data_IF_054023481212
#
_entry.id   IF_054023481212
#
_cell.length_a   1.000
_cell.length_b   1.000
_cell.length_c   1.000
_cell.angle_alpha   90.00
_cell.angle_beta   90.00
_cell.angle_gamma   90.00
#
_symmetry.space_group_name_H-M   'P 1'
#
loop_
_entity.id
_entity.type
_entity.pdbx_description
1 polymer ?
#
# COMPACT_ATOMS: atom_id res chain seq x y z
N UNK A 1 1.50 -9.31 -16.71
CA UNK A 1 2.65 -8.67 -16.76
C UNK A 1 2.78 -9.85 -15.15
N UNK A 2 4.13 -10.20 -14.93
CA UNK A 2 4.23 -10.84 -13.41
C UNK A 2 4.89 -9.83 -12.85
N UNK A 3 4.90 -9.92 -11.41
CA UNK A 3 5.43 -8.91 -10.32
C UNK A 3 5.60 -9.79 -8.98
N UNK A 4 6.26 -9.42 -8.27
CA UNK A 4 6.67 -9.93 -7.16
C UNK A 4 7.72 -8.69 -5.83
N UNK A 5 7.45 -8.16 -4.92
CA UNK A 5 8.01 -7.21 -4.06
C UNK A 5 7.55 -7.86 -2.90
N UNK A 6 8.11 -7.30 -1.59
CA UNK A 6 7.82 -7.09 -0.15
C UNK A 6 7.17 -6.04 -0.01
N UNK A 7 6.14 -6.34 0.72
CA UNK A 7 4.64 -5.50 1.14
C UNK A 7 4.51 -5.67 2.38
N UNK A 8 4.09 -4.29 3.39
CA UNK A 8 3.55 -4.76 4.55
C UNK A 8 1.79 -4.89 4.55
N UNK A 9 1.43 -5.73 5.60
CA UNK A 9 -0.14 -6.20 5.61
C UNK A 9 -0.74 -5.66 6.68
N UNK A 10 -1.64 -4.73 7.05
CA UNK A 10 -2.04 -4.28 8.06
C UNK A 10 -3.37 -5.65 9.13
N UNK A 11 -2.77 -6.41 9.60
CA UNK A 11 -3.36 -7.73 10.03
C UNK A 11 -4.45 -6.93 11.34
N UNK A 12 -4.34 -5.89 11.92
CA UNK A 12 -5.38 -5.58 12.57
C UNK A 12 -6.22 -4.93 12.53
N UNK A 13 -7.53 -5.55 12.85
CA UNK A 13 -9.08 -4.12 12.09
C UNK A 13 -9.71 -3.52 13.51
N UNK A 14 -8.73 -3.61 14.82
CA UNK A 14 -9.65 -2.81 16.13
C UNK A 14 -8.24 -1.74 16.30
N UNK A 15 -7.42 -1.95 16.24
CA UNK A 15 -5.65 -1.13 16.92
C UNK A 15 -4.80 -0.79 16.21
N UNK A 16 -5.14 -1.06 15.12
CA UNK A 16 -4.45 -0.24 14.32
C UNK A 16 -2.88 -0.54 13.26
N UNK A 17 -2.35 -1.32 14.08
CA UNK A 17 -0.68 -0.86 14.41
C UNK A 17 0.05 -2.49 14.30
N UNK A 18 -1.00 -3.28 14.32
CA UNK A 18 0.26 -4.97 13.79
C UNK A 18 0.33 -4.86 12.34
N UNK A 19 1.69 -4.41 12.23
CA UNK A 19 2.13 -4.40 10.25
C UNK A 19 2.89 -5.74 10.32
N UNK A 20 3.01 -6.92 9.27
CA UNK A 20 3.37 -7.86 9.09
C UNK A 20 3.88 -7.72 7.76
N UNK A 21 5.30 -8.02 7.50
CA UNK A 21 6.31 -7.98 6.30
C UNK A 21 5.68 -9.33 5.57
N UNK A 22 5.32 -9.17 4.41
CA UNK A 22 4.88 -10.22 3.24
C UNK A 22 5.21 -10.16 1.90
N UNK A 23 5.37 -11.03 1.65
CA UNK A 23 5.78 -11.36 -0.43
C UNK A 23 4.24 -11.42 -1.13
N UNK A 24 4.28 -9.95 -1.45
CA UNK A 24 2.92 -9.86 -2.62
C UNK A 24 3.45 -10.56 -3.99
N UNK A 25 2.71 -11.70 -4.82
CA UNK A 25 3.59 -12.60 -5.93
C UNK A 25 1.69 -11.84 -6.63
N UNK A 26 2.19 -11.66 -8.26
CA UNK A 26 1.40 -12.21 -9.36
C UNK A 26 2.04 -13.00 -10.10
N UNK A 27 1.84 -13.55 -10.46
CA UNK A 27 2.47 -14.65 -11.72
C UNK A 27 1.48 -15.27 -12.85
N UNK A 28 1.50 -15.52 -13.29
CA UNK A 28 0.58 -16.41 -14.57
C UNK A 28 -1.18 -15.42 -14.15
N UNK A 29 -1.31 -14.66 -13.61
CA UNK A 29 -2.48 -13.90 -13.51
C UNK A 29 -3.08 -14.70 -12.08
N UNK A 30 -2.56 -15.32 -11.13
CA UNK A 30 -2.81 -15.58 -9.92
C UNK A 30 -1.80 -14.76 -8.93
N UNK A 31 -2.94 -13.59 -8.35
CA UNK A 31 -1.96 -12.86 -7.33
C UNK A 31 -2.49 -13.77 -5.88
N UNK A 32 -1.34 -13.73 -5.48
CA UNK A 32 -0.57 -14.94 -3.90
C UNK A 32 -0.19 -13.62 -2.90
N UNK A 33 -0.59 -13.65 -1.70
CA UNK A 33 -0.11 -12.74 -0.39
C UNK A 33 0.34 -13.70 0.81
N UNK A 34 1.89 -13.76 0.89
CA UNK A 34 2.22 -14.78 1.55
C UNK A 34 3.17 -14.45 3.16
N UNK A 35 2.90 -14.53 4.37
CA UNK A 35 3.93 -14.17 5.23
C UNK A 35 4.69 -15.38 5.89
N UNK A 36 5.64 -14.80 6.57
CA UNK A 36 6.27 -15.50 7.41
C UNK A 36 5.58 -17.31 7.97
N UNK A 37 4.26 -17.09 8.14
CA UNK A 37 3.60 -18.45 8.65
C UNK A 37 2.70 -18.78 7.23
N UNK A 38 3.18 -18.59 5.91
CA UNK A 38 2.44 -19.28 4.99
C UNK A 38 1.48 -18.35 4.10
N UNK A 39 0.68 -19.01 3.21
CA UNK A 39 -0.40 -18.32 2.47
C UNK A 39 -1.33 -17.44 3.03
N UNK A 40 -1.64 -16.88 2.98
CA UNK A 40 -2.28 -14.88 3.65
C UNK A 40 -4.13 -15.33 2.98
N UNK A 41 -3.58 -15.28 1.51
CA UNK A 41 -4.48 -15.41 0.62
C UNK A 41 -4.01 -15.69 -1.21
N UNK A 42 -4.72 -16.58 -2.14
CA UNK A 42 -4.51 -16.56 -3.32
C UNK A 42 -5.58 -16.29 -3.84
N UNK A 43 -5.51 -15.40 -5.28
CA UNK A 43 -6.48 -15.06 -5.89
C UNK A 43 -6.62 -14.73 -7.63
N UNK A 44 -7.25 -15.16 -8.44
CA UNK A 44 -7.14 -14.59 -9.88
C UNK A 44 -7.47 -13.15 -9.98
N UNK A 45 -6.54 -12.53 -10.52
CA UNK A 45 -6.21 -11.41 -10.66
C UNK A 45 -7.70 -10.15 -11.03
N UNK A 46 -8.04 -10.97 -12.05
CA UNK A 46 -9.32 -10.90 -12.27
C UNK A 46 -10.72 -10.95 -11.42
N UNK A 47 -10.33 -11.30 -10.48
CA UNK A 47 -11.23 -11.34 -9.02
C UNK A 47 -10.88 -10.44 -7.84
N UNK A 48 -10.26 -9.45 -8.87
CA UNK A 48 -9.48 -8.99 -7.42
C UNK A 48 -9.88 -7.21 -8.03
N UNK A 49 -10.33 -6.70 -6.94
CA UNK A 49 -10.52 -4.67 -6.86
C UNK A 49 -9.33 -4.47 -6.24
N UNK A 50 -8.86 -3.73 -6.45
CA UNK A 50 -7.34 -2.68 -5.63
C UNK A 50 -7.61 -1.39 -6.10
N UNK A 51 -7.44 -0.82 -4.64
CA UNK A 51 -7.42 0.76 -4.29
C UNK A 51 -6.21 0.84 -3.62
N UNK A 52 -5.93 1.99 -4.41
CA UNK A 52 -4.58 3.17 -4.19
C UNK A 52 -5.01 4.28 -3.72
N UNK A 53 -4.26 4.09 -2.43
CA UNK A 53 -4.67 5.57 -1.45
C UNK A 53 -3.67 6.49 -1.78
N UNK A 54 -3.90 7.67 -1.54
CA UNK A 54 -2.83 8.95 -1.55
C UNK A 54 -1.25 8.99 -0.87
N UNK A 55 -2.07 7.81 0.46
CA UNK A 55 -1.25 7.91 1.27
C UNK A 55 0.07 6.72 0.60
N UNK A 56 -0.14 5.92 -0.22
CA UNK A 56 0.61 5.21 -0.73
C UNK A 56 0.43 3.40 -0.24
N UNK A 57 -0.30 3.40 0.40
CA UNK A 57 -1.70 1.93 0.38
C UNK A 57 -2.20 1.86 -0.34
N UNK A 58 -2.28 0.14 -0.57
CA UNK A 58 -2.97 -0.74 -1.66
C UNK A 58 -3.56 -1.49 -0.70
N UNK A 59 -4.99 -0.86 -1.46
CA UNK A 59 -6.49 -1.84 -0.23
C UNK A 59 -6.76 -2.78 -1.55
N UNK A 60 -6.73 -3.96 -1.12
CA UNK A 60 -6.95 -5.26 -2.15
C UNK A 60 -8.64 -5.94 -1.66
N UNK A 61 -9.24 -5.80 -2.33
CA UNK A 61 -10.52 -6.57 -2.39
C UNK A 61 -10.80 -7.76 -2.94
N UNK A 62 -10.83 -8.65 -2.32
CA UNK A 62 -11.12 -10.47 -3.07
C UNK A 62 -12.58 -10.77 -3.48
N UNK A 63 -13.18 -10.86 -4.71
CA UNK A 63 -14.62 -11.53 -4.59
C UNK A 63 -14.89 -12.53 -3.46
N UNK A 64 -15.95 -12.23 -2.92
CA UNK A 64 -16.44 -13.25 -1.86
C UNK A 64 -15.26 -13.15 -0.81
N UNK A 65 -14.88 -12.36 -0.40
CA UNK A 65 -13.76 -12.06 1.30
C UNK A 65 -15.12 -10.92 1.79
N UNK A 66 -15.21 -11.43 3.09
CA UNK A 66 -15.74 -10.20 4.12
C UNK A 66 -15.17 -9.13 4.30
N UNK A 67 -13.74 -8.54 4.04
CA UNK A 67 -13.29 -7.81 4.49
C UNK A 67 -11.51 -7.68 3.50
N UNK A 68 -11.41 -6.05 3.16
CA UNK A 68 -10.55 -5.66 2.07
C UNK A 68 -8.70 -6.20 3.16
N UNK A 69 -8.21 -6.55 2.35
CA UNK A 69 -6.65 -6.22 2.90
C UNK A 69 -6.11 -5.06 2.50
N UNK A 70 -5.33 -4.30 3.37
CA UNK A 70 -4.89 -3.06 3.62
C UNK A 70 -3.11 -3.16 3.90
N UNK A 71 -2.54 -3.31 2.39
CA UNK A 71 -1.17 -3.36 2.05
C UNK A 71 -0.16 -2.18 1.78
N UNK A 72 0.72 -1.79 2.03
CA UNK A 72 1.96 -0.66 2.45
C UNK A 72 2.92 -1.34 2.22
N UNK A 73 4.12 -0.08 1.78
CA UNK A 73 5.53 -0.29 0.86
C UNK A 73 6.11 0.86 2.06
N UNK A 74 5.46 1.52 2.68
CA UNK A 74 6.34 2.11 4.10
C UNK A 74 5.94 1.72 5.52
N UNK A 75 6.45 1.33 5.91
CA UNK A 75 6.42 0.74 7.55
C UNK A 75 7.31 1.60 8.04
N UNK A 76 6.62 1.77 9.38
CA UNK A 76 6.86 3.15 10.68
C UNK A 76 8.32 2.43 11.41
N UNK A 77 9.02 2.94 12.16
CA UNK A 77 9.30 2.33 13.00
C UNK A 77 9.21 1.04 13.86
N UNK A 78 7.74 0.96 14.03
CA UNK A 78 7.37 -0.19 15.00
C UNK A 78 7.16 -1.54 13.88
N UNK A 79 7.23 -1.16 12.28
CA UNK A 79 7.15 -2.09 11.66
C UNK A 79 8.38 -2.94 11.59
N UNK A 80 8.08 -4.55 11.51
CA UNK A 80 8.96 -5.77 11.67
C UNK A 80 9.53 -5.44 9.98
N UNK A 81 10.65 -5.84 10.60
CA UNK A 81 11.52 -6.14 8.61
C UNK A 81 11.32 -7.11 8.69
N UNK A 82 11.49 -7.44 6.94
CA UNK A 82 11.73 -8.80 6.19
C UNK A 82 12.74 -9.57 6.48
N UNK A 83 12.46 -11.04 6.94
CA UNK A 83 13.08 -11.55 7.41
C UNK A 83 13.97 -12.47 6.17
N UNK A 84 15.52 -12.95 6.84
CA UNK A 84 16.02 -13.29 5.69
C UNK A 84 15.93 -14.28 4.55
N UNK A 85 14.50 -15.20 4.90
CA UNK A 85 14.10 -16.17 4.45
C UNK A 85 13.29 -15.49 3.92
N UNK A 86 12.16 -14.65 3.80
CA UNK A 86 11.69 -14.02 2.97
C UNK A 86 12.09 -13.32 2.40
N UNK A 87 13.65 -12.72 2.21
CA UNK A 87 14.27 -11.73 0.98
C UNK A 87 14.98 -12.64 0.55
N UNK A 88 15.40 -14.01 0.33
CA UNK A 88 15.66 -15.01 -0.11
C UNK A 88 15.18 -15.79 -0.89
N UNK A 89 13.67 -15.77 -0.22
CA UNK A 89 12.25 -16.56 -1.09
C UNK A 89 12.17 -15.27 -2.31
N UNK A 90 11.92 -14.11 -2.17
CA UNK A 90 11.70 -13.22 -2.68
C UNK A 90 12.69 -13.01 -3.98
N UNK A 91 13.91 -12.93 -3.58
CA UNK A 91 15.06 -13.56 -5.18
C UNK A 91 14.68 -14.36 -5.60
N UNK A 92 14.33 -15.57 -5.33
CA UNK A 92 14.04 -17.06 -6.12
C UNK A 92 12.90 -16.58 -7.01
N UNK A 93 11.88 -15.92 -6.20
CA UNK A 93 10.84 -15.48 -7.36
C UNK A 93 11.44 -14.51 -8.37
N UNK A 94 11.87 -13.61 -7.76
CA UNK A 94 11.93 -12.59 -9.22
C UNK A 94 13.01 -12.93 -10.26
N UNK A 95 13.98 -13.85 -9.72
CA UNK A 95 14.78 -14.87 -10.59
C UNK A 95 14.01 -15.17 -11.47
N UNK A 96 13.25 -16.25 -10.63
CA UNK A 96 12.23 -17.33 -12.19
C UNK A 96 11.53 -16.35 -12.47
N UNK A 97 10.98 -15.54 -12.37
CA UNK A 97 10.13 -14.49 -12.74
C UNK A 97 10.83 -13.86 -14.07
N UNK A 98 11.83 -13.73 -13.68
CA UNK A 98 12.65 -12.74 -14.69
C UNK A 98 12.06 -11.09 -14.69
N UNK A 99 11.75 -11.09 -13.26
CA UNK A 99 11.51 -9.29 -12.85
C UNK A 99 12.85 -8.71 -12.86
N UNK A 100 12.96 -7.54 -13.84
CA UNK A 100 13.69 -6.75 -13.23
C UNK A 100 13.46 -5.76 -12.35
N UNK A 101 14.59 -5.22 -11.48
CA UNK A 101 14.22 -4.26 -10.36
C UNK A 101 13.39 -3.57 -11.57
N UNK A 102 12.21 -2.80 -11.00
CA UNK A 102 11.13 -1.87 -11.15
C UNK A 102 11.71 -0.31 -11.24
N UNK A 103 12.19 0.05 -12.29
CA UNK A 103 12.82 1.21 -12.61
C UNK A 103 11.60 2.60 -12.13
N UNK A 104 11.40 2.96 -10.89
CA UNK A 104 10.11 3.55 -9.96
C UNK A 104 9.81 2.89 -8.77
N UNK A 105 8.52 3.62 -8.44
CA UNK A 105 7.89 2.87 -7.03
C UNK A 105 7.50 1.92 -6.89
N UNK A 106 7.85 0.69 -5.94
CA UNK A 106 6.56 -0.72 -5.94
C UNK A 106 5.49 -0.28 -6.12
N UNK A 107 4.89 0.41 -5.49
CA UNK A 107 3.29 0.50 -5.62
C UNK A 107 3.11 0.78 -7.08
N UNK A 108 3.77 1.83 -8.20
CA UNK A 108 3.94 1.93 -9.72
C UNK A 108 4.02 0.66 -10.47
N UNK A 109 4.68 -0.25 -9.97
CA UNK A 109 4.83 -2.00 -10.34
C UNK A 109 3.27 -2.79 -9.95
N UNK A 110 3.19 -2.60 -8.67
CA UNK A 110 1.82 -2.85 -8.87
C UNK A 110 0.55 -2.34 -9.54
N UNK A 111 0.34 -1.17 -9.69
CA UNK A 111 -0.87 -0.96 -10.87
C UNK A 111 -0.76 -0.64 -11.72
N UNK A 112 0.37 -1.49 -12.47
CA UNK A 112 0.79 -1.85 -13.82
C UNK A 112 0.36 -3.28 -13.73
N UNK A 113 0.75 -3.92 -12.85
CA UNK A 113 0.95 -5.62 -12.96
C UNK A 113 -0.54 -5.94 -12.65
N UNK A 114 -1.34 -5.10 -11.61
CA UNK A 114 -2.79 -5.93 -11.75
C UNK A 114 -3.56 -5.25 -12.90
N UNK A 115 -3.50 -4.41 -13.28
CA UNK A 115 -4.05 -3.57 -14.48
C UNK A 115 -4.03 -4.96 -15.52
N UNK A 116 -2.57 -5.01 -16.06
CA UNK A 116 -2.22 -5.69 -17.51
C UNK A 116 -2.55 -7.35 -17.07
N UNK A 117 -3.33 -7.28 -15.54
CA UNK A 117 -3.58 -8.95 -15.35
C UNK A 117 -5.36 -9.15 -15.09
N UNK A 118 -6.35 -8.02 -15.27
CA UNK A 118 -7.64 -8.20 -15.31
C UNK A 118 -8.04 -7.04 -13.95
N UNK A 119 -7.16 -7.18 -12.85
CA UNK A 119 -7.43 -6.66 -11.89
C UNK A 119 -8.20 -5.24 -11.70
N UNK A 120 -9.29 -5.32 -11.31
CA UNK A 120 -9.99 -3.71 -11.25
C UNK A 120 -9.36 -2.43 -10.30
N UNK A 121 -9.17 -1.41 -11.46
CA UNK A 121 -7.45 -1.08 -10.46
C UNK A 121 -8.64 0.88 -10.33
N UNK A 122 -8.26 0.98 -9.27
CA UNK A 122 -8.95 2.09 -8.82
C UNK A 122 -7.89 3.11 -8.21
N UNK A 123 -8.83 4.55 -8.00
CA UNK A 123 -7.84 5.65 -7.54
C UNK A 123 -6.07 5.67 -8.52
N UNK A 124 -5.63 6.98 -8.27
CA UNK A 124 -4.62 7.38 -8.75
C UNK A 124 -3.60 7.76 -7.68
N UNK A 125 -2.27 7.44 -7.89
CA UNK A 125 -1.42 7.83 -6.79
C UNK A 125 -1.24 9.60 -7.12
N UNK A 126 -2.44 9.93 -6.18
CA UNK A 126 -2.20 11.77 -5.47
C UNK A 126 -0.54 11.93 -5.12
N UNK A 127 -0.09 12.89 -5.95
CA UNK A 127 0.72 13.54 -4.89
C UNK A 127 0.27 14.00 -3.47
N UNK A 128 1.23 13.19 -2.59
CA UNK A 128 0.46 13.18 -1.33
C UNK A 128 0.71 14.84 -0.32
N UNK A 129 1.84 15.30 -0.94
CA UNK A 129 2.17 16.41 -1.01
C UNK A 129 1.54 18.16 -0.86
N UNK A 130 0.70 17.43 -2.05
CA UNK A 130 -0.67 18.82 -2.13
C UNK A 130 -1.59 18.72 -1.10
N UNK A 131 -1.81 17.91 -0.60
CA UNK A 131 -3.28 16.98 0.07
C UNK A 131 -2.66 17.98 1.78
N UNK A 132 -1.52 17.39 2.21
CA UNK A 132 -0.42 17.47 3.32
C UNK A 132 -0.53 18.79 3.61
N UNK A 133 -0.04 20.11 2.24
CA UNK A 133 -0.09 21.66 2.30
C UNK A 133 -1.73 21.93 2.31
N UNK A 134 -2.06 21.62 1.69
CA UNK A 134 -3.94 21.95 2.25
C UNK A 134 -4.44 22.04 3.81
N UNK A 135 -3.86 21.04 4.48
CA UNK A 135 -4.33 20.85 5.52
C UNK A 135 -3.43 21.38 6.54
N UNK A 136 -2.07 21.47 6.34
CA UNK A 136 -1.20 22.98 7.28
C UNK A 136 -1.65 24.05 6.97
N UNK A 137 -2.21 24.38 5.18
CA UNK A 137 -2.71 25.80 5.38
C UNK A 137 -3.90 26.23 6.03
N UNK A 138 -4.94 25.26 5.78
CA UNK A 138 -6.13 25.39 6.28
C UNK A 138 -6.12 25.75 7.78
N UNK A 139 -5.44 24.74 8.69
CA UNK A 139 -4.75 24.93 10.16
C UNK A 139 -4.00 26.34 9.97
N UNK A 140 -3.01 26.56 9.73
CA UNK A 140 -2.50 27.88 10.21
C UNK A 140 -3.47 29.06 9.52
N UNK A 141 -3.94 29.30 8.28
CA UNK A 141 -5.23 30.31 7.97
C UNK A 141 -5.92 30.42 9.07
N UNK A 142 -6.17 29.38 9.70
CA UNK A 142 -7.53 29.40 11.11
C UNK A 142 -6.97 29.80 12.32
N UNK A 143 -5.74 29.79 12.72
CA UNK A 143 -4.64 29.95 13.66
C UNK A 143 -4.92 31.65 13.56
N UNK A 144 -4.28 32.24 12.61
CA UNK A 144 -3.91 33.34 12.56
C UNK A 144 -5.47 34.60 12.30
N UNK A 145 -6.29 33.95 11.89
CA UNK A 145 -7.91 34.40 12.09
C UNK A 145 -8.03 34.30 13.39
N UNK A 146 -7.98 33.36 14.29
CA UNK A 146 -8.00 33.32 15.69
C UNK A 146 -7.52 34.73 16.48
N UNK A 147 -6.10 34.63 16.01
CA UNK A 147 -5.04 35.46 17.27
C UNK A 147 -5.86 37.35 16.35
N UNK A 148 -5.68 37.13 15.15
CA UNK A 148 -6.40 39.05 14.78
C UNK A 148 -7.45 38.97 15.47
N UNK A 149 -9.00 37.85 15.18
CA UNK A 149 -9.83 38.29 16.23
C UNK A 149 -9.76 38.25 17.84
N UNK A 150 -9.14 38.03 18.25
CA UNK A 150 -8.28 37.75 19.41
C UNK A 150 -7.99 39.23 19.84
N UNK A 151 -6.93 39.76 18.89
CA UNK A 151 -6.58 41.58 18.98
C UNK A 151 -7.42 42.44 19.02
N UNK A 152 -8.22 42.44 17.69
CA UNK A 152 -9.16 43.64 17.41
C UNK A 152 -10.57 42.88 18.82
N UNK A 153 -10.66 42.17 19.28
CA UNK A 153 -11.83 41.98 20.14
C UNK A 153 -11.28 42.43 21.77
N UNK A 154 -9.63 43.03 21.69
CA UNK A 154 -9.56 43.44 22.89
C UNK A 154 -8.93 44.58 22.79
N UNK A 155 -9.15 45.66 21.93
CA UNK A 155 -9.30 47.12 21.87
C UNK A 155 -10.12 47.67 21.76
#
# INVERSE_FOLDING_TARGET
MDFASIILWNKSKLNGARWESCILTLEAGMLELRNDRGLVFRSPASRVTCRFTVLGSLVITLLGAEEPYVLSVYGNWTTPLPTERQLDHLRQIQERLHIAQVRGSVMTGWHRALTLNGGEVVGRKGNGLAFVIAICLISIGASLAFIVAAIVGAI
#
